data_IF_218517336873
#
_entry.id   IF_218517336873
#
_cell.length_a   1.000
_cell.length_b   1.000
_cell.length_c   1.000
_cell.angle_alpha   90.00
_cell.angle_beta   90.00
_cell.angle_gamma   90.00
#
_symmetry.space_group_name_H-M   'P 1'
#
loop_
_entity.id
_entity.type
_entity.pdbx_description
1 polymer ?
#
# COMPACT_ATOMS: atom_id res chain seq x y z
N UNK A 1 45.82 -14.56 -47.67
CA UNK A 1 45.41 -13.35 -47.57
C UNK A 1 46.35 -12.39 -47.40
N UNK A 2 46.23 -10.81 -48.72
CA UNK A 2 47.22 -10.05 -48.37
C UNK A 2 46.99 -9.27 -47.41
N UNK A 3 48.24 -8.74 -46.55
CA UNK A 3 48.56 -7.99 -45.46
C UNK A 3 47.50 -6.40 -45.11
N UNK A 4 47.21 -6.44 -46.42
CA UNK A 4 46.17 -5.24 -46.81
C UNK A 4 44.61 -5.53 -46.01
N UNK A 5 44.41 -6.61 -46.50
CA UNK A 5 42.76 -7.53 -46.13
C UNK A 5 42.70 -7.69 -44.56
N UNK A 6 43.90 -7.68 -43.71
CA UNK A 6 43.99 -8.22 -42.14
C UNK A 6 44.05 -6.81 -41.79
N UNK A 7 44.31 -5.31 -42.29
CA UNK A 7 44.20 -4.23 -41.81
C UNK A 7 43.32 -3.59 -42.35
N UNK A 8 42.12 -4.62 -43.19
CA UNK A 8 40.90 -3.07 -42.74
C UNK A 8 39.89 -4.47 -42.52
N UNK A 9 40.68 -6.10 -41.45
CA UNK A 9 39.46 -6.33 -41.12
C UNK A 9 39.95 -6.20 -40.00
N UNK A 10 41.15 -5.53 -39.24
CA UNK A 10 41.14 -5.15 -37.58
C UNK A 10 40.59 -3.64 -37.57
N UNK A 11 40.70 -2.69 -38.46
CA UNK A 11 40.11 -1.60 -38.54
C UNK A 11 38.60 -1.52 -38.25
N UNK A 12 37.54 -2.62 -39.20
CA UNK A 12 36.11 -2.45 -39.09
C UNK A 12 35.89 -3.29 -37.89
N UNK A 13 36.51 -3.94 -37.22
CA UNK A 13 36.70 -4.78 -35.86
C UNK A 13 36.78 -3.40 -34.83
N UNK A 14 37.59 -2.76 -34.89
CA UNK A 14 37.73 -1.47 -33.93
C UNK A 14 36.37 -0.61 -33.93
N UNK A 15 36.27 -0.35 -35.36
CA UNK A 15 35.23 1.26 -35.79
C UNK A 15 33.83 0.18 -34.67
N UNK A 16 33.66 -1.16 -35.13
CA UNK A 16 32.36 -1.85 -34.28
C UNK A 16 32.22 -1.90 -32.92
N UNK A 17 33.70 -1.94 -32.32
CA UNK A 17 33.95 -1.86 -30.70
C UNK A 17 33.83 0.01 -30.08
N UNK A 18 34.22 0.72 -31.38
CA UNK A 18 34.03 1.95 -30.62
C UNK A 18 32.30 2.21 -30.82
N UNK A 19 31.75 1.59 -31.34
CA UNK A 19 30.38 1.75 -31.26
C UNK A 19 29.85 1.27 -29.72
N UNK A 20 30.80 1.44 -28.96
CA UNK A 20 30.14 1.38 -27.28
C UNK A 20 28.78 1.32 -27.51
N UNK A 21 27.69 0.79 -27.67
CA UNK A 21 26.27 0.43 -26.78
C UNK A 21 26.16 2.26 -26.31
N UNK A 22 25.89 2.82 -26.72
CA UNK A 22 24.82 3.69 -25.97
C UNK A 22 23.91 2.82 -25.31
N UNK A 23 24.10 2.27 -24.07
CA UNK A 23 23.50 2.08 -23.48
C UNK A 23 22.81 2.91 -22.89
N UNK A 24 21.68 3.17 -23.51
CA UNK A 24 20.36 4.06 -22.93
C UNK A 24 20.65 3.85 -21.17
N UNK A 25 21.00 5.14 -20.58
CA UNK A 25 20.67 5.04 -19.16
C UNK A 25 19.70 4.23 -18.58
N UNK A 26 19.49 2.90 -18.49
CA UNK A 26 18.34 2.20 -18.71
C UNK A 26 17.60 3.27 -17.33
N UNK A 27 16.39 3.67 -18.28
CA UNK A 27 15.56 4.63 -17.69
C UNK A 27 15.26 3.88 -15.98
N UNK A 28 15.96 4.88 -14.71
CA UNK A 28 15.83 4.29 -13.49
C UNK A 28 14.69 3.35 -13.70
N UNK A 29 14.09 2.22 -12.87
CA UNK A 29 12.78 1.96 -13.12
C UNK A 29 12.17 2.37 -11.88
N UNK A 30 12.40 3.05 -11.10
CA UNK A 30 11.50 4.05 -10.60
C UNK A 30 11.09 5.60 -11.19
N UNK A 31 11.16 5.74 -12.86
CA UNK A 31 11.29 6.81 -13.15
C UNK A 31 9.47 7.25 -13.66
N UNK A 32 8.98 8.30 -12.85
CA UNK A 32 7.75 8.23 -12.79
C UNK A 32 6.95 7.65 -12.11
N UNK A 33 7.32 6.87 -10.76
CA UNK A 33 6.86 5.91 -10.27
C UNK A 33 6.03 6.90 -8.65
N UNK A 34 7.46 7.83 -8.43
CA UNK A 34 6.57 8.35 -7.47
C UNK A 34 7.37 9.88 -7.55
N UNK A 35 6.26 10.61 -6.15
CA UNK A 35 7.02 11.67 -5.71
C UNK A 35 7.17 12.16 -4.50
N UNK A 36 8.59 11.82 -4.19
CA UNK A 36 8.74 12.01 -2.80
C UNK A 36 9.66 13.40 -2.91
N UNK A 37 9.84 14.56 -3.50
CA UNK A 37 10.59 15.35 -2.57
C UNK A 37 9.94 16.37 -1.38
N UNK A 38 10.95 16.32 -0.47
CA UNK A 38 9.99 16.61 0.72
C UNK A 38 9.49 18.19 1.07
N UNK A 39 10.27 18.93 0.10
CA UNK A 39 9.75 20.05 -0.06
C UNK A 39 8.72 20.69 -0.92
N UNK A 40 8.33 19.94 -2.05
CA UNK A 40 7.32 19.78 -2.84
C UNK A 40 5.59 18.95 -2.31
N UNK A 41 6.43 18.52 -1.64
CA UNK A 41 5.07 17.53 -0.92
C UNK A 41 4.93 18.21 0.29
N UNK A 42 5.42 19.52 0.94
CA UNK A 42 4.91 19.61 1.83
C UNK A 42 4.06 21.15 1.28
N UNK A 43 4.57 22.03 0.08
CA UNK A 43 3.95 22.19 -0.80
C UNK A 43 2.11 21.88 -1.33
N UNK A 44 2.38 20.45 -1.27
CA UNK A 44 1.00 19.74 -1.99
C UNK A 44 0.22 19.50 -1.04
N UNK A 45 0.90 19.35 0.07
CA UNK A 45 0.01 19.44 1.74
C UNK A 45 -0.69 20.38 1.70
N UNK A 46 0.13 21.56 1.96
CA UNK A 46 -0.90 22.66 1.42
C UNK A 46 -1.43 23.73 1.07
N UNK A 47 -1.64 22.75 -0.20
CA UNK A 47 -2.46 23.40 -1.67
C UNK A 47 -3.27 22.25 -1.29
N UNK A 48 -3.61 21.81 -2.68
CA UNK A 48 -4.96 20.82 -2.91
C UNK A 48 -4.55 19.16 -2.30
N UNK A 49 -3.48 18.84 -2.35
CA UNK A 49 -3.14 17.33 -1.46
C UNK A 49 -3.21 17.32 -0.07
N UNK A 50 -3.48 18.76 0.78
CA UNK A 50 -4.34 18.35 1.95
C UNK A 50 -5.28 17.69 2.33
N UNK A 51 -5.54 17.05 3.16
CA UNK A 51 -6.15 15.52 3.68
C UNK A 51 -7.53 16.57 4.02
N UNK A 52 -7.22 17.69 4.32
CA UNK A 52 -8.81 18.52 4.21
C UNK A 52 -9.37 18.94 3.12
N UNK A 53 -8.61 19.13 2.30
CA UNK A 53 -8.58 19.28 0.82
C UNK A 53 -9.63 18.48 -0.17
N UNK A 54 -8.50 16.98 0.15
CA UNK A 54 -9.05 15.74 -0.31
C UNK A 54 -10.43 15.31 0.24
N UNK A 55 -10.51 15.19 1.54
CA UNK A 55 -12.07 14.41 1.95
C UNK A 55 -12.60 15.47 1.94
N UNK A 56 -12.64 16.85 2.30
CA UNK A 56 -13.90 17.88 2.33
C UNK A 56 -13.81 18.98 1.31
N UNK A 57 -13.84 18.68 0.39
CA UNK A 57 -13.30 19.72 -0.46
C UNK A 57 -14.17 20.73 -0.45
N UNK A 58 -15.29 21.34 0.20
CA UNK A 58 -15.79 22.34 0.26
C UNK A 58 -15.81 23.09 1.40
N UNK A 59 -14.78 22.53 2.11
CA UNK A 59 -14.36 23.41 3.00
C UNK A 59 -13.33 24.48 2.48
N UNK A 60 -13.43 25.90 3.66
CA UNK A 60 -12.41 26.77 2.92
C UNK A 60 -10.91 25.97 3.90
N UNK A 61 -9.76 25.94 3.48
CA UNK A 61 -8.55 25.22 3.79
C UNK A 61 -7.48 25.92 3.88
N UNK A 62 -7.56 26.96 5.29
CA UNK A 62 -6.81 27.67 5.80
C UNK A 62 -6.61 26.92 7.10
N UNK A 63 -7.29 26.31 7.48
CA UNK A 63 -6.77 25.47 8.57
C UNK A 63 -6.39 23.87 8.42
N UNK A 64 -5.42 23.28 8.86
CA UNK A 64 -5.25 21.74 8.74
C UNK A 64 -6.45 20.94 9.45
N UNK A 65 -6.51 19.87 8.79
CA UNK A 65 -7.52 18.85 9.52
C UNK A 65 -6.81 18.28 10.21
N UNK A 66 -7.33 18.65 11.88
CA UNK A 66 -6.95 17.81 12.79
C UNK A 66 -7.17 16.19 13.13
N UNK A 67 -6.78 15.71 14.23
CA UNK A 67 -7.27 13.69 13.83
C UNK A 67 -8.63 13.63 14.64
N UNK A 68 -8.86 14.49 15.70
CA UNK A 68 -10.42 14.70 16.14
C UNK A 68 -10.89 15.12 15.26
N UNK A 69 -11.05 16.19 14.12
CA UNK A 69 -11.77 16.19 13.58
C UNK A 69 -12.08 15.23 12.46
N UNK A 70 -11.05 14.94 11.38
CA UNK A 70 -11.07 13.77 10.94
C UNK A 70 -12.03 12.39 11.21
N UNK A 71 -11.73 12.11 12.13
CA UNK A 71 -12.38 10.43 12.63
C UNK A 71 -13.83 11.15 13.40
N UNK A 72 -14.14 12.62 13.59
CA UNK A 72 -15.32 12.94 14.41
C UNK A 72 -16.02 13.03 12.34
N UNK A 73 -15.62 12.97 11.48
CA UNK A 73 -16.44 12.80 9.89
C UNK A 73 -17.43 11.99 9.62
N UNK A 74 -18.45 11.92 9.72
CA UNK A 74 -19.79 10.77 9.25
C UNK A 74 -18.96 9.85 8.63
N UNK A 75 -17.90 10.45 7.22
CA UNK A 75 -17.66 9.47 6.29
C UNK A 75 -16.33 8.43 6.62
N UNK A 76 -15.81 8.77 7.68
CA UNK A 76 -14.78 7.92 9.31
C UNK A 76 -15.55 7.09 10.25
N UNK A 77 -16.74 7.08 10.31
CA UNK A 77 -17.58 6.30 11.28
C UNK A 77 -17.19 5.49 11.38
N UNK A 78 -16.92 4.31 10.36
CA UNK A 78 -16.69 2.84 10.30
C UNK A 78 -15.33 2.52 9.90
N UNK A 79 -14.94 3.60 9.86
CA UNK A 79 -13.17 3.27 9.76
C UNK A 79 -12.93 3.47 11.01
N UNK A 80 -12.97 4.56 12.22
CA UNK A 80 -12.46 4.39 13.50
C UNK A 80 -13.39 3.29 14.19
N UNK A 81 -15.03 2.88 13.90
CA UNK A 81 -15.04 1.64 14.63
C UNK A 81 -14.77 0.65 14.23
N UNK A 82 -13.93 0.33 13.15
CA UNK A 82 -13.19 -0.72 12.60
C UNK A 82 -12.27 -1.19 13.39
N UNK A 83 -11.16 0.08 13.24
CA UNK A 83 -9.83 0.66 14.23
C UNK A 83 -10.10 -0.14 15.25
N UNK A 84 -11.01 0.60 16.11
CA UNK A 84 -11.16 0.56 17.66
C UNK A 84 -11.65 -1.33 17.85
N UNK A 85 -12.13 -1.48 16.91
CA UNK A 85 -13.05 -3.12 17.36
C UNK A 85 -11.44 -4.14 17.59
N UNK A 86 -10.79 -3.64 16.32
CA UNK A 86 -9.19 -4.15 16.13
C UNK A 86 -8.72 -3.98 17.02
N UNK A 87 -8.23 -3.05 17.90
CA UNK A 87 -7.74 -2.65 18.82
C UNK A 87 -8.17 -3.68 20.04
N UNK A 88 -9.44 -3.90 20.29
CA UNK A 88 -9.98 -4.52 21.45
C UNK A 88 -9.53 -6.24 21.39
N UNK A 89 -9.90 -6.41 20.01
CA UNK A 89 -9.24 -7.99 19.55
C UNK A 89 -8.22 -8.15 19.53
N UNK A 90 -7.30 -7.55 19.39
CA UNK A 90 -5.98 -7.99 19.38
C UNK A 90 -5.68 -7.89 20.90
N UNK A 91 -5.60 -6.85 21.84
CA UNK A 91 -5.82 -6.98 23.07
C UNK A 91 -5.98 -8.37 23.79
N UNK A 92 -7.45 -8.51 23.39
CA UNK A 92 -8.09 -9.96 24.13
C UNK A 92 -7.09 -10.92 23.44
N UNK A 93 -6.79 -11.02 22.40
CA UNK A 93 -6.63 -12.18 21.49
C UNK A 93 -4.34 -12.37 22.07
N UNK A 94 -3.94 -10.88 23.03
CA UNK A 94 -2.58 -11.35 23.13
C UNK A 94 -3.02 -12.07 24.73
N UNK A 95 -3.71 -11.45 25.66
CA UNK A 95 -4.10 -12.18 26.55
C UNK A 95 -4.61 -13.33 27.01
N UNK A 96 -5.01 -13.79 26.13
CA UNK A 96 -5.63 -15.22 25.86
C UNK A 96 -4.65 -16.08 25.52
N UNK A 97 -3.51 -15.89 24.81
CA UNK A 97 -2.52 -16.73 24.27
C UNK A 97 -1.08 -16.69 24.82
N UNK A 98 -0.86 -15.18 25.27
CA UNK A 98 0.49 -15.04 25.99
C UNK A 98 0.42 -14.31 27.60
N UNK A 99 -0.60 -15.22 28.40
CA UNK A 99 -1.15 -14.32 29.71
C UNK A 99 0.14 -13.78 30.71
N UNK A 100 1.55 -14.32 30.39
CA UNK A 100 2.75 -14.14 30.87
C UNK A 100 3.20 -13.01 30.31
N UNK A 101 2.94 -12.57 28.91
CA UNK A 101 3.77 -11.23 28.80
C UNK A 101 2.64 -9.89 28.94
N UNK A 102 3.09 -8.79 29.31
CA UNK A 102 2.66 -7.75 29.77
C UNK A 102 1.99 -7.09 28.32
N UNK A 103 1.00 -6.00 28.22
CA UNK A 103 0.71 -5.71 26.97
C UNK A 103 0.35 -4.43 27.48
N UNK A 104 0.40 -3.06 27.18
CA UNK A 104 0.17 -2.00 27.21
C UNK A 104 0.94 -0.91 26.47
N UNK A 105 0.34 0.59 26.90
CA UNK A 105 1.01 2.01 26.68
C UNK A 105 2.13 2.18 27.31
N UNK A 106 3.61 2.44 26.54
CA UNK A 106 4.48 2.84 27.32
C UNK A 106 6.05 1.10 27.18
N UNK A 107 6.82 1.61 27.68
CA UNK A 107 8.06 1.03 27.45
C UNK A 107 8.01 -0.24 28.42
N UNK A 108 7.28 -0.21 29.98
CA UNK A 108 7.26 -0.75 30.77
C UNK A 108 6.69 -1.83 30.39
N UNK A 109 5.91 -2.43 29.28
CA UNK A 109 5.28 -3.27 28.76
C UNK A 109 5.91 -4.25 28.09
N UNK A 110 5.51 -5.89 28.28
CA UNK A 110 6.50 -6.48 26.91
C UNK A 110 6.15 -6.27 25.67
N UNK A 111 4.88 -6.23 25.60
CA UNK A 111 3.83 -5.81 23.70
C UNK A 111 3.84 -4.17 24.07
N UNK A 112 4.67 -3.53 23.70
CA UNK A 112 4.00 -1.87 23.81
C UNK A 112 3.37 -1.38 22.81
N UNK A 113 2.13 -0.95 22.96
CA UNK A 113 0.63 -0.89 22.42
C UNK A 113 0.81 0.78 21.65
N UNK A 114 0.58 1.35 20.11
CA UNK A 114 0.62 2.55 20.02
C UNK A 114 -0.70 2.79 20.67
N UNK A 115 -0.54 4.15 21.18
CA UNK A 115 -1.52 4.92 21.92
C UNK A 115 -2.56 5.17 21.16
N UNK A 116 -3.51 4.61 21.67
CA UNK A 116 -4.81 4.66 20.13
C UNK A 116 -5.40 6.35 20.63
N UNK A 117 -5.02 7.06 21.87
CA UNK A 117 -5.66 8.43 21.50
C UNK A 117 -5.40 9.37 20.66
N UNK A 118 -4.18 8.94 20.42
CA UNK A 118 -3.23 9.70 19.57
C UNK A 118 -4.33 9.94 18.27
N UNK A 119 -5.16 8.61 18.01
CA UNK A 119 -5.73 9.05 16.33
C UNK A 119 -6.90 9.43 16.77
N UNK A 120 -7.42 10.50 17.88
CA UNK A 120 -8.42 11.21 18.12
C UNK A 120 -8.06 12.73 19.10
N UNK A 121 -6.37 12.38 18.98
CA UNK A 121 -6.55 14.38 19.62
C UNK A 121 -5.87 14.87 18.59
N UNK A 122 -6.13 16.26 19.25
CA UNK A 122 -6.71 17.40 18.68
C UNK A 122 -5.02 17.83 18.18
N UNK A 123 -3.89 17.36 18.45
CA UNK A 123 -2.40 17.60 18.54
C UNK A 123 -1.85 16.64 17.59
N UNK A 124 -2.71 16.61 16.84
CA UNK A 124 -2.11 15.03 15.77
C UNK A 124 -2.46 15.35 14.56
N UNK A 125 -2.18 14.95 13.14
CA UNK A 125 -2.97 14.80 11.80
C UNK A 125 -1.79 14.37 11.16
N UNK A 126 -2.52 13.92 9.92
CA UNK A 126 -1.82 13.65 8.55
C UNK A 126 -1.52 14.49 7.58
N UNK A 127 -0.03 14.30 7.64
CA UNK A 127 0.74 14.76 6.37
C UNK A 127 1.19 14.48 5.54
N UNK A 128 1.13 14.76 4.59
CA UNK A 128 1.20 14.31 2.86
C UNK A 128 2.60 14.20 3.28
N UNK A 129 2.96 12.69 2.81
CA UNK A 129 4.44 12.16 2.54
C UNK A 129 5.33 11.34 1.80
N UNK A 130 4.03 10.83 0.58
CA UNK A 130 4.36 10.92 -1.10
C UNK A 130 3.19 10.73 -1.70
N UNK A 131 3.32 10.69 -3.13
CA UNK A 131 2.31 10.13 -4.09
C UNK A 131 3.11 9.55 -4.88
N UNK A 132 2.18 8.19 -5.21
CA UNK A 132 3.20 7.13 -6.12
C UNK A 132 1.76 6.85 -7.38
N UNK A 133 2.32 6.92 -8.04
CA UNK A 133 2.22 6.03 -9.40
C UNK A 133 1.60 4.98 -9.65
N UNK A 134 0.84 3.93 -9.64
CA UNK A 134 0.25 2.68 -10.04
C UNK A 134 -0.62 2.60 -10.86
N UNK A 135 -0.36 2.60 -12.49
CA UNK A 135 -0.86 2.45 -13.30
C UNK A 135 -0.70 0.84 -13.78
N UNK A 136 0.15 0.10 -13.19
CA UNK A 136 0.10 -1.23 -13.50
C UNK A 136 -0.78 -1.80 -12.48
N UNK A 137 -1.90 -1.13 -11.81
CA UNK A 137 -3.47 -1.55 -10.84
C UNK A 137 -4.21 -0.97 -12.25
N UNK A 138 -3.90 -1.17 -12.90
CA UNK A 138 -4.67 -1.17 -14.60
C UNK A 138 -5.78 -1.88 -14.67
N UNK A 139 -5.25 -3.27 -14.06
CA UNK A 139 -5.81 -4.50 -14.49
C UNK A 139 -7.24 -4.90 -13.49
N UNK A 140 -7.57 -4.03 -12.61
CA UNK A 140 -8.18 -3.86 -11.44
C UNK A 140 -9.58 -3.33 -12.50
N UNK A 141 -9.26 -2.35 -13.04
CA UNK A 141 -10.13 -1.61 -13.85
C UNK A 141 -9.31 -0.79 -14.96
N UNK A 142 -9.38 -1.26 -16.21
CA UNK A 142 -8.83 -0.62 -17.18
C UNK A 142 -9.22 0.49 -17.45
N UNK A 143 -10.44 1.09 -17.37
CA UNK A 143 -11.03 2.11 -17.96
C UNK A 143 -10.49 3.25 -16.73
N UNK A 144 -10.01 3.06 -16.01
CA UNK A 144 -9.01 3.95 -14.92
C UNK A 144 -7.83 3.66 -14.85
N UNK A 145 -7.31 3.79 -15.73
CA UNK A 145 -5.62 3.28 -16.24
C UNK A 145 -4.74 2.96 -14.97
N UNK A 146 -5.41 2.43 -13.80
CA UNK A 146 -4.98 2.50 -12.95
C UNK A 146 -5.07 3.24 -11.41
N UNK A 147 -3.96 3.67 -10.28
CA UNK A 147 -4.50 4.65 -9.06
C UNK A 147 -3.14 5.15 -8.66
N UNK A 148 -3.25 6.68 -8.49
CA UNK A 148 -2.72 7.29 -7.44
C UNK A 148 -2.84 6.96 -6.28
N UNK A 149 -1.99 7.14 -5.69
CA UNK A 149 -1.95 6.49 -3.85
C UNK A 149 -1.05 8.17 -3.16
N UNK A 150 -1.82 9.01 -2.61
CA UNK A 150 -1.87 9.53 -2.07
C UNK A 150 -1.14 9.43 -0.43
N UNK A 151 -0.14 9.23 0.25
CA UNK A 151 0.51 8.34 1.24
C UNK A 151 0.89 9.10 2.49
N UNK A 152 -0.10 9.64 3.49
CA UNK A 152 -0.17 10.55 4.76
C UNK A 152 0.43 10.00 5.63
N UNK A 153 1.39 9.81 6.49
CA UNK A 153 2.02 9.63 7.89
C UNK A 153 1.17 10.76 8.81
N UNK A 154 1.35 10.05 9.97
CA UNK A 154 0.48 10.48 11.32
C UNK A 154 1.94 11.55 12.08
N UNK A 155 1.58 12.87 12.32
CA UNK A 155 2.42 13.18 13.35
C UNK A 155 1.94 13.86 14.51
N UNK A 156 2.90 14.26 15.28
CA UNK A 156 2.33 15.23 16.70
C UNK A 156 2.67 17.01 15.82
N UNK A 157 1.47 17.54 16.30
CA UNK A 157 1.11 18.91 15.45
C UNK A 157 2.16 19.83 16.33
N UNK A 158 2.09 19.15 17.77
CA UNK A 158 3.20 20.37 18.94
C UNK A 158 4.41 19.70 19.38
N UNK A 159 5.20 19.76 19.29
CA UNK A 159 6.63 19.02 19.86
C UNK A 159 7.37 19.75 20.85
N UNK A 160 6.97 18.35 22.63
CA UNK A 160 7.74 18.73 23.54
C UNK A 160 8.88 19.71 23.66
N UNK A 161 8.45 21.06 24.57
CA UNK A 161 9.72 21.45 24.51
C UNK A 161 11.04 21.43 25.34
N UNK A 162 10.88 20.11 25.76
CA UNK A 162 11.58 19.18 27.01
C UNK A 162 12.51 18.38 26.20
N UNK A 163 13.83 17.97 26.36
CA UNK A 163 14.81 17.67 25.62
C UNK A 163 15.33 15.77 25.89
N UNK A 164 14.22 15.51 25.40
CA UNK A 164 14.30 13.80 24.85
C UNK A 164 13.02 14.08 23.99
N UNK A 165 13.06 14.60 22.50
CA UNK A 165 11.74 15.05 21.47
C UNK A 165 11.68 13.55 21.15
N UNK A 166 10.34 13.40 21.53
CA UNK A 166 9.57 12.18 21.04
C UNK A 166 9.15 12.16 19.64
N UNK A 167 9.90 11.21 18.62
CA UNK A 167 9.56 11.17 17.48
C UNK A 167 8.07 11.82 16.43
N UNK A 168 8.36 13.05 15.89
CA UNK A 168 7.17 14.00 15.78
C UNK A 168 6.48 13.18 15.00
N UNK A 169 6.99 11.63 14.41
CA UNK A 169 6.20 10.83 13.81
C UNK A 169 5.82 9.65 14.39
N UNK A 170 4.27 10.05 14.10
CA UNK A 170 3.82 8.65 14.60
C UNK A 170 3.54 7.13 13.57
N UNK A 171 3.80 5.82 14.14
CA UNK A 171 3.90 4.75 12.96
C UNK A 171 2.67 4.32 12.63
N UNK A 172 2.06 5.43 12.13
CA UNK A 172 0.70 4.98 11.27
C UNK A 172 0.81 5.92 9.62
N UNK A 173 0.21 5.22 8.66
CA UNK A 173 0.33 5.77 7.93
C UNK A 173 -1.58 5.75 7.24
N UNK A 174 -1.46 6.60 6.37
CA UNK A 174 -2.94 6.87 5.67
C UNK A 174 -3.18 6.59 4.31
N UNK A 175 -3.48 5.82 3.56
CA UNK A 175 -3.59 6.20 2.21
C UNK A 175 -4.42 6.56 1.37
N UNK A 176 -4.93 7.56 0.44
CA UNK A 176 -6.58 7.85 -0.15
C UNK A 176 -5.79 7.09 -1.46
N UNK A 177 -6.56 6.34 -1.96
CA UNK A 177 -6.55 5.85 -3.34
C UNK A 177 -7.24 6.38 -4.16
N UNK A 178 -6.72 7.03 -4.72
CA UNK A 178 -7.60 7.63 -6.38
C UNK A 178 -7.57 7.00 -7.70
N UNK A 179 -8.46 6.71 -8.51
CA UNK A 179 -8.47 6.35 -9.89
C UNK A 179 -7.53 7.15 -10.66
N UNK A 180 -6.24 6.59 -11.34
CA UNK A 180 -5.44 7.50 -12.21
C UNK A 180 -6.77 8.45 -13.47
N UNK A 181 -7.43 7.70 -13.73
CA UNK A 181 -8.36 8.55 -14.92
C UNK A 181 -9.41 8.16 -14.61
N UNK A 182 -10.15 9.44 -14.07
CA UNK A 182 -11.85 9.62 -13.90
C UNK A 182 -13.00 9.48 -14.84
N UNK A 183 -13.81 9.12 -15.06
CA UNK A 183 -15.29 8.76 -16.02
C UNK A 183 -15.34 10.12 -17.08
N UNK A 184 -14.83 10.80 -16.52
CA UNK A 184 -15.01 12.44 -17.90
C UNK A 184 -13.69 13.04 -18.15
N UNK A 185 -12.60 12.54 -17.78
CA UNK A 185 -11.26 13.01 -18.23
C UNK A 185 -11.05 13.31 -19.05
N UNK A 186 -10.83 14.27 -19.72
CA UNK A 186 -10.28 15.28 -20.72
C UNK A 186 -9.08 15.93 -20.81
N UNK A 187 -8.34 15.36 -21.69
CA UNK A 187 -6.65 16.57 -22.02
C UNK A 187 -6.96 18.26 -21.97
N UNK A 188 -5.70 18.83 -22.02
CA UNK A 188 -5.97 20.13 -22.17
C UNK A 188 -6.75 20.86 -23.44
N UNK A 189 -6.30 20.07 -24.49
CA UNK A 189 -7.54 20.05 -26.13
C UNK A 189 -9.07 19.73 -25.12
N UNK A 190 -9.61 19.16 -24.69
CA UNK A 190 -10.87 19.18 -24.21
C UNK A 190 -11.54 17.57 -24.63
N UNK A 191 -10.44 17.00 -25.65
CA UNK A 191 -10.63 15.32 -25.86
C UNK A 191 -10.72 14.67 -24.79
N UNK A 192 -11.23 12.98 -25.08
CA UNK A 192 -11.06 12.25 -23.39
C UNK A 192 -9.59 12.14 -23.55
N UNK A 193 -9.10 11.73 -22.32
CA UNK A 193 -7.74 11.40 -22.27
C UNK A 193 -7.67 10.22 -22.29
N UNK A 194 -6.05 9.92 -22.94
CA UNK A 194 -5.85 8.17 -23.03
C UNK A 194 -5.36 8.12 -21.85
N UNK A 195 -5.09 6.47 -21.39
CA UNK A 195 -4.00 6.10 -20.39
C UNK A 195 -2.26 6.34 -20.62
N UNK A 196 -2.34 6.04 -22.37
CA UNK A 196 -1.16 6.70 -22.61
C UNK A 196 -0.68 8.21 -22.43
N UNK A 197 -1.28 9.10 -22.48
CA UNK A 197 -1.39 10.22 -22.38
C UNK A 197 -1.12 10.46 -20.65
N UNK A 198 -1.68 9.64 -20.04
CA UNK A 198 -1.48 10.03 -18.48
C UNK A 198 0.10 9.00 -17.98
N UNK A 199 0.15 8.30 -18.92
CA UNK A 199 1.52 7.72 -18.52
C UNK A 199 2.23 8.79 -18.60
N UNK A 200 2.34 9.32 -20.12
CA UNK A 200 3.55 9.94 -20.65
C UNK A 200 3.77 11.15 -19.65
N UNK A 201 2.93 11.78 -18.85
CA UNK A 201 2.58 12.99 -18.11
C UNK A 201 4.09 12.47 -16.48
N UNK A 202 3.39 11.27 -16.23
CA UNK A 202 4.05 10.61 -15.16
C UNK A 202 5.69 10.39 -15.62
N UNK A 203 5.43 10.11 -16.66
CA UNK A 203 7.26 9.47 -17.17
C UNK A 203 8.23 10.74 -17.38
N UNK A 204 7.21 11.90 -17.99
CA UNK A 204 7.62 13.53 -18.34
C UNK A 204 8.24 13.99 -16.51
N UNK A 205 7.52 13.73 -15.74
CA UNK A 205 8.09 14.45 -14.55
C UNK A 205 8.78 13.58 -13.71
N UNK A 206 8.85 12.10 -14.01
CA UNK A 206 10.17 11.56 -13.31
C UNK A 206 11.53 12.22 -14.30
N UNK A 207 11.69 12.90 -15.27
CA UNK A 207 12.61 13.40 -16.06
C UNK A 207 13.12 14.97 -15.41
N UNK A 208 12.29 15.78 -14.16
CA UNK A 208 12.71 16.69 -13.94
C UNK A 208 13.09 16.79 -12.59
N UNK A 209 14.56 17.87 -12.92
CA UNK A 209 15.44 18.16 -11.92
C UNK A 209 14.81 19.18 -10.87
N UNK A 210 13.95 20.23 -10.89
CA UNK A 210 13.15 20.66 -9.99
C UNK A 210 13.22 20.69 -8.68
N UNK A 211 13.10 21.22 -7.46
CA UNK A 211 12.16 20.62 -6.46
C UNK A 211 11.39 21.95 -5.91
N UNK A 212 10.75 21.48 -4.80
CA UNK A 212 10.11 22.60 -3.28
C UNK A 212 8.99 22.90 -4.45
N UNK A 213 8.90 24.46 -4.32
CA UNK A 213 7.60 25.05 -4.70
C UNK A 213 7.70 25.22 -6.48
N UNK A 214 8.73 25.07 -6.82
CA UNK A 214 8.36 24.90 -8.58
C UNK A 214 8.61 24.00 -9.24
N UNK A 215 8.81 22.42 -8.35
CA UNK A 215 8.08 21.37 -8.42
C UNK A 215 6.83 20.90 -8.35
N UNK A 216 6.49 21.66 -7.33
CA UNK A 216 5.06 21.57 -6.95
C UNK A 216 3.70 22.24 -7.88
N UNK A 217 4.32 23.42 -8.26
CA UNK A 217 3.62 24.19 -9.52
C UNK A 217 3.90 23.21 -10.57
N UNK A 218 5.24 22.63 -11.10
CA UNK A 218 5.01 21.89 -12.39
C UNK A 218 4.42 20.55 -12.51
N UNK A 219 4.28 20.02 -11.29
CA UNK A 219 3.37 18.77 -11.13
C UNK A 219 1.91 18.40 -11.17
N UNK A 220 1.47 20.42 -10.78
CA UNK A 220 -0.11 20.53 -10.67
C UNK A 220 -1.01 21.30 -11.62
N UNK A 221 0.09 22.15 -12.22
CA UNK A 221 -0.35 22.71 -13.73
C UNK A 221 -1.26 22.04 -14.86
N UNK A 222 -1.53 22.68 -15.51
CA UNK A 222 -2.25 21.72 -16.51
C UNK A 222 -1.52 21.16 -17.20
N UNK A 223 -1.99 19.95 -17.44
CA UNK A 223 -1.27 18.80 -18.50
C UNK A 223 -0.18 18.35 -17.31
N UNK A 224 -0.29 18.53 -16.47
CA UNK A 224 0.64 17.60 -15.13
C UNK A 224 0.51 16.47 -14.97
N UNK A 225 1.33 15.90 -14.47
CA UNK A 225 0.85 14.23 -13.66
C UNK A 225 -0.23 14.41 -12.63
N UNK A 226 -0.40 15.00 -12.10
CA UNK A 226 -1.12 15.54 -10.84
C UNK A 226 -2.89 16.19 -11.32
N UNK A 227 -2.65 16.90 -12.08
CA UNK A 227 -4.01 18.24 -12.90
C UNK A 227 -5.42 17.06 -12.39
N UNK A 228 -5.18 15.58 -13.30
CA UNK A 228 -6.37 14.91 -12.68
C UNK A 228 -6.87 14.02 -11.80
N UNK A 229 -5.65 14.52 -10.51
CA UNK A 229 -5.81 13.81 -9.05
C UNK A 229 -6.97 15.20 -8.76
N UNK A 230 -8.31 14.23 -8.44
CA UNK A 230 -9.11 15.10 -7.58
C UNK A 230 -10.20 14.32 -6.68
N UNK A 231 -10.59 14.83 -5.67
CA UNK A 231 -11.66 13.99 -4.80
C UNK A 231 -12.72 13.50 -5.53
N UNK A 232 -13.31 13.75 -5.99
CA UNK A 232 -13.93 13.18 -6.96
C UNK A 232 -13.86 11.48 -7.73
N UNK A 233 -12.50 11.34 -7.60
CA UNK A 233 -11.56 9.75 -8.05
C UNK A 233 -10.98 9.51 -6.94
N UNK A 234 -11.40 9.60 -5.74
CA UNK A 234 -11.61 8.55 -4.42
C UNK A 234 -11.98 7.68 -4.62
N UNK A 235 -11.16 6.17 -4.55
CA UNK A 235 -12.22 4.93 -4.54
C UNK A 235 -11.96 4.75 -3.23
N UNK A 236 -11.06 4.62 -2.79
CA UNK A 236 -10.63 3.80 -1.51
C UNK A 236 -9.80 4.63 -0.28
N UNK A 237 -9.61 4.03 1.18
CA UNK A 237 -8.65 4.39 1.57
C UNK A 237 -7.80 3.12 2.30
N UNK A 238 -6.30 3.26 2.86
CA UNK A 238 -5.71 2.03 3.23
C UNK A 238 -5.41 2.44 4.41
N UNK A 239 -5.14 2.32 5.51
CA UNK A 239 -4.47 2.16 6.76
C UNK A 239 -3.31 1.20 7.24
N UNK A 240 -2.16 1.59 7.73
CA UNK A 240 -1.24 0.89 8.05
C UNK A 240 -0.61 0.93 9.31
N UNK A 241 -1.31 0.14 10.45
CA UNK A 241 -0.90 0.96 11.77
C UNK A 241 0.23 0.04 12.39
N UNK A 242 1.34 0.36 12.61
CA UNK A 242 2.00 -0.53 13.80
C UNK A 242 1.56 -0.27 15.62
N UNK A 243 0.63 -1.24 15.29
CA UNK A 243 -0.17 -1.64 16.76
C UNK A 243 0.52 -2.02 17.58
N UNK A 244 1.65 -2.87 17.74
CA UNK A 244 2.61 -2.82 18.66
C UNK A 244 3.79 -3.00 18.03
N UNK A 245 5.01 -2.63 19.08
CA UNK A 245 5.82 -3.14 19.39
C UNK A 245 6.30 -4.34 20.68
N UNK A 246 7.08 -4.87 20.17
CA UNK A 246 7.47 -6.15 21.64
C UNK A 246 9.16 -6.37 21.32
N UNK A 247 10.03 -5.48 22.29
CA UNK A 247 11.33 -4.63 22.28
C UNK A 247 11.95 -6.50 21.97
N UNK A 248 12.94 -6.54 21.82
CA UNK A 248 13.72 -7.87 22.12
C UNK A 248 13.93 -8.14 23.49
N UNK A 249 13.82 -9.55 24.30
CA UNK A 249 13.69 -9.98 25.40
C UNK A 249 14.77 -11.13 25.71
N UNK A 250 14.99 -11.64 27.04
CA UNK A 250 15.02 -13.56 26.56
C UNK A 250 14.48 -14.72 26.14
N UNK A 251 13.04 -13.99 26.58
CA UNK A 251 11.94 -14.89 25.79
C UNK A 251 12.17 -15.24 24.27
N UNK A 252 11.84 -13.98 24.17
CA UNK A 252 11.25 -13.82 22.73
C UNK A 252 12.20 -12.74 21.73
N UNK A 253 12.52 -13.26 20.44
CA UNK A 253 13.16 -11.89 19.96
C UNK A 253 12.15 -10.24 19.72
N UNK A 254 12.83 -9.33 18.74
CA UNK A 254 12.15 -8.60 18.62
C UNK A 254 11.32 -8.78 17.20
N UNK A 255 10.14 -7.77 17.65
CA UNK A 255 8.48 -8.23 16.98
C UNK A 255 7.64 -6.58 17.02
N UNK A 256 7.56 -6.73 15.66
CA UNK A 256 6.52 -5.44 15.55
C UNK A 256 5.46 -5.80 14.78
N UNK A 257 4.67 -5.29 14.90
CA UNK A 257 2.96 -5.81 14.49
C UNK A 257 2.25 -4.87 13.55
N UNK A 258 1.77 -4.89 12.77
CA UNK A 258 1.20 -4.18 11.82
C UNK A 258 -0.34 -4.29 11.16
N UNK A 259 -1.33 -3.50 12.10
CA UNK A 259 -2.47 -3.82 11.79
C UNK A 259 -2.75 -3.17 10.57
N UNK A 260 -3.25 -3.95 9.21
CA UNK A 260 -3.64 -3.05 7.97
C UNK A 260 -5.27 -3.21 7.45
N UNK A 261 -6.04 -2.60 7.20
CA UNK A 261 -7.22 -2.32 6.53
C UNK A 261 -7.36 -1.58 5.32
N UNK A 262 -8.62 -1.80 5.08
CA UNK A 262 -9.44 -1.04 3.48
C UNK A 262 -10.81 -0.94 3.66
N UNK A 263 -10.45 0.48 2.87
CA UNK A 263 -12.07 0.96 3.45
C UNK A 263 -12.69 1.28 1.73
N UNK A 264 -13.41 0.68 1.20
CA UNK A 264 -13.65 1.40 0.13
C UNK A 264 -15.05 2.43 0.09
N UNK A 265 -14.39 3.71 -0.92
CA UNK A 265 -15.65 4.37 -0.65
C UNK A 265 -17.02 4.29 -1.37
N UNK A 266 -17.87 4.69 -0.29
CA UNK A 266 -19.32 4.44 -1.04
C UNK A 266 -20.15 5.62 -1.24
N UNK A 267 -19.98 6.19 -2.71
CA UNK A 267 -20.56 7.22 -2.89
C UNK A 267 -22.09 7.10 -2.48
N UNK A 268 -22.99 6.21 -2.66
CA UNK A 268 -24.16 6.72 -2.23
C UNK A 268 -24.69 6.94 -0.69
N UNK A 269 -23.59 6.32 -0.03
CA UNK A 269 -23.34 6.55 1.90
C UNK A 269 -22.61 7.86 2.29
N UNK A 270 -21.56 8.51 1.18
CA UNK A 270 -20.72 9.00 1.46
C UNK A 270 -19.52 8.86 2.41
N UNK A 271 -19.81 7.30 2.50
CA UNK A 271 -18.72 6.78 3.64
C UNK A 271 -17.80 5.91 3.12
N UNK A 272 -16.69 5.93 3.93
CA UNK A 272 -16.03 4.36 3.78
C UNK A 272 -15.75 3.54 4.67
N UNK A 273 -16.64 2.53 3.77
CA UNK A 273 -16.88 1.44 4.18
C UNK A 273 -15.90 0.09 4.21
N UNK A 274 -16.24 -0.97 5.14
CA UNK A 274 -15.06 -1.93 5.30
C UNK A 274 -14.92 -2.81 4.38
N UNK A 275 -13.71 -3.66 3.56
CA UNK A 275 -13.12 -3.81 2.14
C UNK A 275 -12.24 -5.01 2.87
N UNK A 276 -12.32 -5.82 1.92
CA UNK A 276 -11.70 -7.20 1.73
C UNK A 276 -10.08 -6.60 1.47
N UNK A 277 -8.90 -7.61 2.18
CA UNK A 277 -7.60 -7.11 2.00
C UNK A 277 -7.51 -8.21 0.39
N UNK A 278 -7.27 -7.25 -0.59
CA UNK A 278 -7.15 -8.21 -2.07
C UNK A 278 -6.10 -8.99 -2.00
N UNK A 279 -4.85 -9.07 -1.14
CA UNK A 279 -4.14 -10.38 -0.98
C UNK A 279 -3.94 -10.84 -0.04
N UNK A 280 -5.12 -10.98 0.90
CA UNK A 280 -4.98 -11.61 2.49
C UNK A 280 -6.17 -12.55 2.53
N UNK A 281 -5.67 -13.76 2.36
CA UNK A 281 -6.68 -15.12 3.07
C UNK A 281 -6.92 -15.14 4.06
N UNK A 282 -8.18 -15.26 4.11
CA UNK A 282 -9.02 -15.18 5.66
C UNK A 282 -8.42 -16.75 6.05
N UNK A 283 -7.41 -17.24 6.21
CA UNK A 283 -6.92 -18.24 6.95
C UNK A 283 -7.78 -18.89 8.24
N UNK A 284 -8.27 -18.19 8.97
CA UNK A 284 -8.76 -18.17 10.16
C UNK A 284 -10.29 -19.54 10.16
N UNK A 285 -10.83 -18.14 9.02
CA UNK A 285 -12.19 -18.67 8.61
C UNK A 285 -12.24 -19.97 7.48
N UNK A 286 -11.16 -19.83 6.75
CA UNK A 286 -10.93 -21.29 5.73
C UNK A 286 -10.36 -22.46 6.89
N UNK A 287 -9.66 -22.65 8.33
CA UNK A 287 -9.31 -23.68 8.60
C UNK A 287 -10.99 -23.87 9.41
N UNK A 288 -11.72 -23.06 9.94
CA UNK A 288 -12.31 -23.20 10.45
C UNK A 288 -14.25 -24.46 10.17
N UNK A 289 -14.45 -23.54 8.60
CA UNK A 289 -15.74 -23.73 7.89
C UNK A 289 -15.10 -25.08 6.66
N UNK A 290 -15.47 -25.75 7.21
CA UNK A 290 -15.40 -26.98 6.10
C UNK A 290 -16.01 -26.80 4.57
N UNK A 291 -17.21 -25.96 4.47
CA UNK A 291 -17.36 -25.37 3.19
C UNK A 291 -16.35 -25.20 2.50
N UNK A 292 -16.43 -23.46 3.06
CA UNK A 292 -15.45 -22.80 2.68
C UNK A 292 -13.87 -23.40 2.02
N UNK A 293 -13.36 -24.49 3.32
CA UNK A 293 -12.19 -24.72 3.00
C UNK A 293 -11.96 -25.59 2.06
N UNK A 294 -13.29 -26.09 1.58
CA UNK A 294 -13.49 -27.17 -0.01
C UNK A 294 -13.72 -26.45 -1.29
N UNK A 295 -14.64 -25.41 -0.71
CA UNK A 295 -14.88 -24.57 -1.90
C UNK A 295 -13.20 -23.42 -2.30
N UNK A 296 -12.74 -23.40 -1.31
CA UNK A 296 -11.08 -22.69 -1.83
C UNK A 296 -10.62 -23.64 -2.27
N UNK A 297 -10.82 -24.71 -1.46
CA UNK A 297 -9.50 -26.05 -2.54
C UNK A 297 -9.76 -25.85 -3.79
N UNK A 298 -11.06 -26.06 -4.12
CA UNK A 298 -11.59 -26.49 -5.26
C UNK A 298 -11.48 -25.51 -6.39
N UNK A 299 -11.75 -24.12 -5.98
CA UNK A 299 -11.54 -22.77 -6.91
C UNK A 299 -10.04 -22.72 -7.34
N UNK A 300 -9.17 -22.58 -6.46
CA UNK A 300 -7.82 -22.26 -6.43
C UNK A 300 -6.73 -23.38 -7.42
N UNK A 301 -7.44 -25.07 -7.59
CA UNK A 301 -6.71 -25.80 -8.12
C UNK A 301 -7.68 -26.12 -9.23
N UNK A 302 -8.50 -25.37 -9.60
CA UNK A 302 -9.17 -25.31 -11.07
C UNK A 302 -8.32 -24.73 -11.69
N UNK A 303 -7.72 -25.24 -13.19
CA UNK A 303 -6.93 -25.24 -14.15
C UNK A 303 -6.92 -23.82 -14.88
N UNK A 304 -7.53 -22.67 -14.57
CA UNK A 304 -7.88 -21.36 -15.16
C UNK A 304 -7.04 -20.79 -13.60
N UNK A 305 -7.79 -21.15 -12.51
CA UNK A 305 -7.04 -20.20 -11.74
C UNK A 305 -5.98 -20.34 -11.09
N UNK A 306 -5.04 -21.83 -11.25
CA UNK A 306 -3.98 -22.40 -10.82
C UNK A 306 -3.10 -21.31 -11.79
N UNK A 307 -2.79 -21.66 -12.99
CA UNK A 307 -2.46 -20.28 -13.90
C UNK A 307 -2.25 -19.31 -13.83
N UNK A 308 -3.33 -18.81 -13.35
CA UNK A 308 -3.13 -17.25 -12.93
C UNK A 308 -2.35 -17.02 -11.64
N UNK A 309 -2.53 -18.25 -10.89
CA UNK A 309 -1.62 -18.05 -9.17
C UNK A 309 -0.16 -18.40 -9.67
N UNK A 310 -0.18 -19.25 -10.58
CA UNK A 310 1.20 -19.34 -10.65
C UNK A 310 1.91 -18.15 -11.51
N UNK A 311 1.70 -17.70 -12.78
CA UNK A 311 1.88 -16.47 -12.83
C UNK A 311 1.44 -15.00 -11.94
N UNK A 312 0.84 -15.15 -10.86
CA UNK A 312 1.08 -13.72 -9.98
C UNK A 312 0.06 -13.19 -10.48
N UNK A 313 -1.22 -13.48 -11.39
CA UNK A 313 -2.13 -12.55 -11.89
C UNK A 313 -3.30 -12.85 -11.28
N UNK A 314 -3.69 -14.20 -10.27
CA UNK A 314 -4.67 -14.55 -9.70
C UNK A 314 -5.41 -13.29 -9.41
N UNK A 315 -6.82 -12.84 -9.28
CA UNK A 315 -7.77 -12.46 -8.42
C UNK A 315 -8.53 -13.51 -7.30
N UNK A 316 -8.48 -13.08 -5.90
CA UNK A 316 -9.05 -14.26 -4.99
C UNK A 316 -10.41 -13.64 -4.81
N UNK A 317 -11.44 -13.93 -4.74
CA UNK A 317 -12.94 -13.96 -4.33
C UNK A 317 -12.66 -13.28 -2.97
N UNK A 318 -13.41 -12.14 -3.21
CA UNK A 318 -13.48 -11.43 -1.86
C UNK A 318 -14.34 -12.58 -0.64
N UNK A 319 -14.63 -13.75 -0.92
CA UNK A 319 -16.01 -14.42 0.06
C UNK A 319 -14.72 -15.44 0.98
N UNK A 320 -13.13 -15.48 0.28
CA UNK A 320 -12.17 -15.98 0.57
C UNK A 320 -11.06 -15.14 1.66
N UNK A 321 -11.00 -13.97 1.30
CA UNK A 321 -10.53 -12.64 1.71
C UNK A 321 -10.81 -12.45 3.32
N UNK A 322 -9.95 -11.36 4.19
CA UNK A 322 -10.25 -11.24 5.58
C UNK A 322 -10.09 -9.92 5.03
N UNK A 323 -10.67 -9.14 6.16
CA UNK A 323 -11.22 -7.65 5.86
C UNK A 323 -10.05 -6.65 7.00
N UNK A 324 -9.14 -7.63 7.84
CA UNK A 324 -8.44 -6.84 8.62
C UNK A 324 -7.02 -7.64 9.06
N UNK A 325 -5.97 -7.76 8.69
CA UNK A 325 -4.98 -8.47 9.04
C UNK A 325 -3.59 -7.32 9.75
N UNK A 326 -2.88 -8.20 10.44
CA UNK A 326 -2.04 -7.91 11.75
C UNK A 326 -0.57 -9.19 11.07
N UNK A 327 -0.26 -7.92 10.41
CA UNK A 327 1.17 -8.39 9.89
C UNK A 327 2.11 -8.46 10.82
N UNK A 328 3.36 -9.34 11.17
CA UNK A 328 4.38 -9.30 12.42
C UNK A 328 5.64 -9.64 11.63
N UNK A 329 6.15 -8.44 11.95
CA UNK A 329 8.05 -8.73 11.29
C UNK A 329 8.56 -10.08 11.37
N UNK A 330 8.90 -10.85 10.53
CA UNK A 330 9.28 -12.08 10.21
C UNK A 330 10.55 -12.48 11.78
N UNK A 331 10.16 -12.97 12.66
CA UNK A 331 11.18 -14.13 13.43
C UNK A 331 11.78 -15.00 12.50
N UNK A 332 12.52 -15.05 11.42
CA UNK A 332 12.70 -16.20 10.50
C UNK A 332 12.12 -17.05 9.85
N UNK A 333 12.50 -18.09 9.17
CA UNK A 333 12.07 -19.14 8.33
C UNK A 333 11.35 -19.84 9.30
N UNK A 334 11.12 -20.24 10.94
CA UNK A 334 10.89 -21.30 10.93
C UNK A 334 8.93 -21.64 11.06
N UNK A 335 8.79 -22.59 11.06
CA UNK A 335 7.23 -23.22 10.69
C UNK A 335 6.51 -22.61 11.95
N UNK A 336 5.87 -21.67 11.61
CA UNK A 336 4.92 -20.53 12.85
C UNK A 336 3.42 -20.15 12.23
N UNK A 337 2.96 -20.61 13.15
CA UNK A 337 1.72 -19.96 13.02
C UNK A 337 1.10 -18.66 12.81
N UNK A 338 2.20 -18.09 12.71
CA UNK A 338 2.02 -16.47 12.24
C UNK A 338 2.74 -16.14 10.81
N UNK A 339 2.77 -17.76 9.83
CA UNK A 339 2.89 -17.57 8.53
C UNK A 339 1.25 -17.16 7.62
N UNK A 340 1.11 -17.20 6.95
CA UNK A 340 -0.10 -16.80 6.31
C UNK A 340 -0.27 -18.01 6.05
N UNK A 341 0.48 -18.79 5.32
CA UNK A 341 0.12 -20.39 5.14
C UNK A 341 0.32 -21.32 5.95
N UNK A 342 0.22 -21.15 6.87
CA UNK A 342 0.58 -22.41 8.09
C UNK A 342 -0.90 -23.04 8.39
N UNK A 343 -0.71 -24.42 8.07
CA UNK A 343 -1.96 -25.51 8.25
C UNK A 343 -2.56 -25.19 6.65
N UNK A 344 -2.30 -24.25 5.68
CA UNK A 344 -2.83 -24.81 4.50
C UNK A 344 -1.93 -25.38 3.82
N UNK A 345 -0.86 -25.62 4.17
CA UNK A 345 -0.08 -26.13 3.16
C UNK A 345 0.85 -27.16 4.01
N UNK A 346 1.33 -26.94 5.16
CA UNK A 346 2.48 -27.32 5.79
C UNK A 346 2.14 -27.69 7.45
N UNK A 347 2.04 -28.19 8.36
CA UNK A 347 2.37 -27.97 9.85
C UNK A 347 2.28 -29.33 10.41
N UNK A 348 3.06 -29.55 11.19
CA UNK A 348 3.26 -30.51 12.21
C UNK A 348 1.52 -31.88 12.39
N UNK A 349 1.60 -32.96 12.14
CA UNK A 349 0.88 -33.53 12.66
C UNK A 349 -1.03 -33.31 12.08
N UNK A 350 -1.37 -32.28 11.01
CA UNK A 350 -2.50 -32.15 11.25
C UNK A 350 -3.03 -32.34 9.42
N UNK A 351 -3.98 -32.29 9.35
CA UNK A 351 -4.90 -32.45 7.73
C UNK A 351 -4.57 -30.93 7.15
N UNK A 352 -3.41 -31.18 6.31
CA UNK A 352 -3.44 -29.80 5.59
C UNK A 352 -4.42 -29.61 4.34
N UNK A 353 -4.58 -28.37 3.98
CA UNK A 353 -5.65 -27.99 3.00
C UNK A 353 -5.32 -28.61 2.00
N UNK A 354 -3.97 -28.33 1.40
CA UNK A 354 -3.71 -28.60 0.06
C UNK A 354 -2.53 -29.44 0.67
N UNK A 355 -2.63 -30.79 -0.39
CA UNK A 355 -1.58 -31.88 -0.17
C UNK A 355 -0.39 -31.90 -1.39
N UNK A 356 0.85 -32.32 -1.34
CA UNK A 356 1.68 -32.10 -2.12
C UNK A 356 0.84 -33.08 -3.82
N UNK A 357 0.04 -34.22 -3.65
CA UNK A 357 -0.66 -34.72 -4.72
C UNK A 357 -1.59 -33.69 -4.94
N UNK A 358 -2.38 -32.58 -4.55
CA UNK A 358 -3.39 -31.86 -4.85
C UNK A 358 -2.27 -30.83 -6.26
N UNK A 359 -1.24 -30.15 -5.18
CA UNK A 359 -0.97 -29.09 -5.93
C UNK A 359 -0.13 -29.67 -7.30
N UNK A 360 0.65 -30.81 -7.48
CA UNK A 360 1.50 -31.73 -8.91
C UNK A 360 0.36 -31.94 -9.66
N UNK A 361 -1.07 -32.34 -9.04
CA UNK A 361 -1.91 -32.92 -10.40
C UNK A 361 -2.71 -31.44 -10.78
N UNK A 362 -2.84 -30.58 -10.14
CA UNK A 362 -3.17 -29.19 -10.74
C UNK A 362 -2.42 -28.69 -11.78
N UNK A 363 -0.90 -28.32 -11.36
CA UNK A 363 0.32 -28.19 -12.26
C UNK A 363 -0.54 -29.33 -13.76
N UNK A 364 -0.47 -30.66 -13.47
CA UNK A 364 -0.08 -31.30 -14.49
C UNK A 364 -1.69 -30.79 -15.63
N UNK A 365 -2.27 -30.62 -15.24
CA UNK A 365 -3.77 -30.06 -15.46
C UNK A 365 -3.76 -28.72 -16.40
N UNK A 366 -2.86 -27.48 -15.56
CA UNK A 366 -2.38 -26.42 -15.66
C UNK A 366 -1.49 -26.16 -17.36
N UNK A 367 -0.60 -27.67 -17.39
CA UNK A 367 0.53 -26.89 -17.78
C UNK A 367 0.04 -27.17 -19.51
#
# INVERSE_FOLDING_TARGET
MSPTLRCLGTALILLCSALRASATQDAALERGTAIIDPLALRELDRGRFGLTRVLMPERSANIPLTNDRLFALPSMAPVRKSLDDEYERYIANHKANLPNESIGIGTSFDFQLFDRTLLYSPDTRFVLSGIVNRMDRAYLAEAHCGEIRLIYRLTRTAVPETSDAASPRLPMTLNVVLKAKGDRAVDGGGAAITCATIAQRWLAAGDLSMTGVELAQKLTAKDGPLDLVAPENINRIETNLQIAHAPKSPVRDFRTDYLMKVFDYNAQSASFEEAPLENQIDRERLLADETLKRDFKAWLLDPKNFREFDRGTVLIPERFLVKGAVAMTPVGFAPSDLQPAFGLTQGEGGSAVFSEGDVVAALKKAA
#
